data_IF_498970920748
#
_entry.id   IF_498970920748
#
_cell.length_a   1.000
_cell.length_b   1.000
_cell.length_c   1.000
_cell.angle_alpha   90.00
_cell.angle_beta   90.00
_cell.angle_gamma   90.00
#
_symmetry.space_group_name_H-M   'P 1'
#
loop_
_entity.id
_entity.type
_entity.pdbx_description
1 polymer ?
#
# COMPACT_ATOMS: atom_id res chain seq x y z
N UNK A 1 -57.58 23.57 -33.35
CA UNK A 1 -56.59 23.75 -33.49
C UNK A 1 -55.27 23.25 -32.29
N UNK A 2 -54.22 22.44 -33.40
CA UNK A 2 -53.31 21.61 -32.91
C UNK A 2 -52.07 22.26 -32.53
N UNK A 3 -51.47 22.56 -31.33
CA UNK A 3 -50.19 22.58 -31.01
C UNK A 3 -49.55 21.27 -29.99
N UNK A 4 -48.78 20.68 -30.69
CA UNK A 4 -47.76 19.78 -30.56
C UNK A 4 -46.57 20.63 -29.43
N UNK A 5 -46.22 20.94 -28.68
CA UNK A 5 -44.52 21.79 -28.03
C UNK A 5 -43.65 20.34 -28.23
N UNK A 6 -43.46 20.28 -28.83
CA UNK A 6 -41.97 19.45 -28.80
C UNK A 6 -40.76 19.90 -28.06
N UNK A 7 -40.54 19.63 -26.55
CA UNK A 7 -39.59 20.21 -26.25
C UNK A 7 -38.29 18.98 -26.60
N UNK A 8 -37.37 19.47 -27.39
CA UNK A 8 -36.35 18.99 -27.61
C UNK A 8 -35.40 18.88 -26.69
N UNK A 9 -34.98 18.09 -25.93
CA UNK A 9 -33.89 17.82 -24.81
C UNK A 9 -32.62 18.06 -25.35
N UNK A 10 -31.36 18.48 -25.37
CA UNK A 10 -30.39 18.27 -25.94
C UNK A 10 -30.11 17.89 -24.52
N UNK A 11 -29.34 16.48 -24.64
CA UNK A 11 -28.27 15.83 -24.04
C UNK A 11 -27.13 16.17 -24.25
N UNK A 12 -26.40 17.31 -23.21
CA UNK A 12 -24.89 17.78 -23.93
C UNK A 12 -24.22 16.29 -22.78
N UNK A 13 -23.31 16.05 -23.46
CA UNK A 13 -22.28 14.80 -23.20
C UNK A 13 -21.39 15.71 -22.49
N UNK A 14 -21.68 16.09 -21.43
CA UNK A 14 -19.97 16.25 -20.52
C UNK A 14 -18.92 15.37 -21.22
N UNK A 15 -18.49 15.32 -21.34
CA UNK A 15 -17.05 14.37 -21.18
C UNK A 15 -15.97 15.84 -20.47
N UNK A 16 -16.42 15.24 -18.98
CA UNK A 16 -15.29 15.27 -18.17
C UNK A 16 -14.14 15.47 -18.55
N UNK A 17 -12.94 16.03 -18.98
CA UNK A 17 -11.95 16.09 -19.72
C UNK A 17 -11.10 15.23 -18.53
N UNK A 18 -10.72 14.37 -18.20
CA UNK A 18 -10.06 14.02 -17.36
C UNK A 18 -8.59 13.93 -17.94
N UNK A 19 -7.92 14.37 -16.53
CA UNK A 19 -6.15 14.69 -17.01
C UNK A 19 -5.93 13.21 -17.57
N UNK A 20 -5.35 14.08 -18.85
CA UNK A 20 -4.54 12.34 -19.62
C UNK A 20 -3.78 12.13 -18.21
N UNK A 21 -3.46 10.51 -18.43
CA UNK A 21 -3.01 9.79 -17.69
C UNK A 21 -1.20 10.00 -17.83
N UNK A 22 -0.93 9.83 -18.82
CA UNK A 22 0.79 10.16 -19.17
C UNK A 22 1.18 12.07 -18.75
N UNK A 23 -0.25 13.10 -18.59
CA UNK A 23 0.58 14.05 -17.64
C UNK A 23 -0.16 13.88 -15.97
N UNK A 24 -0.41 12.72 -15.10
CA UNK A 24 -0.63 12.38 -14.06
C UNK A 24 0.27 11.68 -14.04
N UNK A 25 1.15 10.94 -14.53
CA UNK A 25 1.92 10.04 -14.43
C UNK A 25 3.54 11.11 -14.18
N UNK A 26 3.81 11.93 -14.96
CA UNK A 26 4.55 13.01 -14.98
C UNK A 26 4.93 13.78 -13.89
N UNK A 27 3.53 14.23 -13.53
CA UNK A 27 3.30 15.28 -11.87
C UNK A 27 3.79 14.18 -11.18
N UNK A 28 3.31 12.88 -10.91
CA UNK A 28 3.33 11.58 -10.12
C UNK A 28 5.37 11.88 -10.05
N UNK A 29 5.73 11.49 -10.78
CA UNK A 29 7.26 11.23 -11.04
C UNK A 29 8.03 12.64 -10.33
N UNK A 30 7.66 13.61 -11.08
CA UNK A 30 8.38 14.75 -10.54
C UNK A 30 8.07 15.11 -9.20
N UNK A 31 6.96 14.73 -8.72
CA UNK A 31 6.46 15.12 -7.04
C UNK A 31 7.35 13.68 -6.23
N UNK A 32 7.32 12.26 -6.71
CA UNK A 32 8.29 11.49 -6.11
C UNK A 32 9.42 11.70 -5.68
N UNK A 33 10.16 12.04 -7.51
CA UNK A 33 11.76 12.42 -7.20
C UNK A 33 12.21 13.37 -6.19
N UNK A 34 11.51 14.41 -5.90
CA UNK A 34 11.88 14.85 -4.85
C UNK A 34 11.93 14.59 -3.74
N UNK A 35 11.53 13.61 -2.89
CA UNK A 35 11.78 13.17 -1.79
C UNK A 35 12.78 12.46 -2.44
N UNK A 36 13.31 11.48 -3.15
CA UNK A 36 14.84 11.08 -2.94
C UNK A 36 15.77 11.92 -3.17
N UNK A 37 15.88 13.26 -4.36
CA UNK A 37 16.36 14.40 -4.12
C UNK A 37 16.66 14.66 -3.00
N UNK A 38 15.44 15.36 -1.30
CA UNK A 38 15.35 15.83 -0.47
C UNK A 38 16.68 14.77 0.66
N UNK A 39 16.09 13.59 0.57
CA UNK A 39 16.50 12.51 1.36
C UNK A 39 17.61 12.10 1.10
N UNK A 40 18.69 12.55 0.08
CA UNK A 40 20.28 12.00 -0.23
C UNK A 40 20.88 13.70 -0.45
N UNK A 41 20.26 14.58 -0.32
CA UNK A 41 20.80 16.25 -0.20
C UNK A 41 21.56 16.38 0.83
N UNK A 42 22.94 16.77 0.07
CA UNK A 42 24.20 16.55 0.86
C UNK A 42 25.04 18.02 0.70
N UNK A 43 24.22 19.23 -0.18
CA UNK A 43 24.88 20.43 0.14
C UNK A 43 24.79 21.10 1.20
N UNK A 44 26.24 22.27 1.93
CA UNK A 44 26.40 22.75 2.63
C UNK A 44 25.36 24.43 2.62
N UNK A 45 24.13 24.17 2.76
CA UNK A 45 23.30 25.22 2.95
C UNK A 45 22.32 25.95 3.96
N UNK A 46 23.09 26.83 5.06
CA UNK A 46 22.32 26.92 6.66
C UNK A 46 21.12 27.53 6.27
N UNK A 47 20.09 27.96 5.27
CA UNK A 47 19.09 28.77 4.52
C UNK A 47 18.29 27.49 4.49
N UNK A 48 18.57 26.38 4.51
CA UNK A 48 17.64 25.11 3.92
C UNK A 48 17.85 24.34 4.66
N UNK A 49 16.76 23.42 5.40
CA UNK A 49 16.42 22.39 6.19
C UNK A 49 15.97 20.96 5.49
N UNK A 50 17.26 20.40 5.09
CA UNK A 50 16.73 19.16 4.09
C UNK A 50 15.37 18.57 4.93
N UNK A 51 15.59 18.32 6.22
CA UNK A 51 14.72 16.90 6.97
C UNK A 51 12.81 18.16 6.40
N UNK A 52 12.76 19.56 6.47
CA UNK A 52 11.31 20.06 6.30
C UNK A 52 11.07 20.14 4.93
N UNK A 53 12.06 19.87 4.08
CA UNK A 53 11.99 20.16 2.79
C UNK A 53 11.88 18.25 2.31
N UNK A 54 12.10 17.79 2.86
CA UNK A 54 11.58 16.29 2.71
C UNK A 54 10.23 15.64 3.26
N UNK A 55 9.92 16.00 4.52
CA UNK A 55 8.55 16.12 4.65
C UNK A 55 7.57 16.52 4.00
N UNK A 56 7.62 18.07 3.19
CA UNK A 56 6.80 18.54 2.42
C UNK A 56 7.10 17.91 1.25
N UNK A 57 7.94 17.25 0.52
CA UNK A 57 8.20 16.64 -0.49
C UNK A 57 6.97 15.50 -0.75
N UNK A 58 7.29 14.56 0.70
CA UNK A 58 6.04 13.21 1.30
C UNK A 58 4.71 13.34 0.90
N UNK A 59 4.43 14.68 1.58
CA UNK A 59 3.20 15.25 2.41
C UNK A 59 2.32 15.72 0.39
N UNK A 60 3.30 16.63 -0.41
CA UNK A 60 2.88 16.57 -1.65
C UNK A 60 2.76 15.67 -2.57
N UNK A 61 3.81 14.91 -2.38
CA UNK A 61 3.46 13.27 -3.37
C UNK A 61 1.74 12.66 -2.83
N UNK A 62 2.05 12.09 -1.26
CA UNK A 62 0.74 11.85 -1.36
C UNK A 62 -0.62 12.26 -1.29
N UNK A 63 -0.66 13.69 -1.37
CA UNK A 63 -1.43 14.52 -1.63
C UNK A 63 -2.06 14.09 -3.12
N UNK A 64 -1.04 14.73 -4.22
CA UNK A 64 -1.31 14.20 -5.59
C UNK A 64 -1.75 12.98 -5.75
N UNK A 65 -1.26 11.77 -5.11
CA UNK A 65 -1.43 10.50 -5.83
C UNK A 65 -2.67 9.98 -5.14
N UNK A 66 -2.91 10.31 -4.05
CA UNK A 66 -4.52 10.03 -3.37
C UNK A 66 -5.46 11.11 -4.17
N UNK A 67 -5.20 11.98 -4.79
CA UNK A 67 -5.97 12.71 -5.46
C UNK A 67 -6.19 12.34 -7.05
N UNK A 68 -5.18 11.83 -7.73
CA UNK A 68 -5.24 11.67 -8.73
C UNK A 68 -5.84 10.36 -9.01
N UNK A 69 -5.53 9.11 -7.62
CA UNK A 69 -5.89 7.75 -7.66
C UNK A 69 -7.05 7.77 -7.36
N UNK A 70 -8.09 8.67 -6.48
CA UNK A 70 -9.51 8.82 -6.47
C UNK A 70 -10.18 9.48 -7.40
N UNK A 71 -9.52 10.33 -8.47
CA UNK A 71 -10.60 11.10 -9.50
C UNK A 71 -10.48 10.64 -10.96
N UNK A 72 -9.22 9.99 -11.13
CA UNK A 72 -8.97 9.40 -12.77
C UNK A 72 -9.21 7.64 -12.88
N UNK A 73 -9.86 7.19 -13.41
CA UNK A 73 -10.37 5.39 -13.30
C UNK A 73 -9.08 5.59 -14.01
N UNK A 74 -8.57 5.55 -15.27
CA UNK A 74 -7.29 4.66 -15.36
C UNK A 74 -6.35 4.39 -14.88
N UNK A 75 -5.98 5.03 -13.82
CA UNK A 75 -4.88 4.70 -12.84
C UNK A 75 -4.88 3.44 -12.35
N UNK A 76 -6.22 2.98 -12.01
CA UNK A 76 -6.43 1.38 -11.54
C UNK A 76 -5.74 0.36 -12.47
N UNK A 77 -5.46 0.72 -13.62
CA UNK A 77 -5.21 -0.14 -14.53
C UNK A 77 -3.88 0.22 -15.25
N UNK A 78 -3.61 1.26 -14.97
CA UNK A 78 -2.21 2.17 -15.78
C UNK A 78 -1.27 1.38 -14.95
N UNK A 79 0.22 1.21 -15.62
CA UNK A 79 1.30 0.72 -15.27
C UNK A 79 2.12 2.02 -14.85
N UNK A 80 2.61 2.31 -13.58
CA UNK A 80 3.34 3.46 -13.62
C UNK A 80 4.76 2.92 -13.23
N UNK A 81 5.36 2.72 -14.40
CA UNK A 81 6.50 2.16 -14.18
C UNK A 81 7.76 3.06 -14.00
N UNK A 82 7.72 4.43 -14.17
CA UNK A 82 8.85 5.13 -14.03
C UNK A 82 8.59 5.57 -12.41
N UNK A 83 7.09 5.22 -11.21
CA UNK A 83 7.34 5.72 -10.20
C UNK A 83 7.88 4.55 -9.60
N UNK A 84 7.59 2.99 -10.02
CA UNK A 84 8.37 1.51 -9.62
C UNK A 84 9.80 1.44 -9.71
N UNK A 85 10.40 2.29 -11.18
CA UNK A 85 11.54 2.47 -11.06
C UNK A 85 12.69 3.64 -10.17
N UNK A 86 11.63 4.22 -9.75
CA UNK A 86 12.29 5.47 -8.79
C UNK A 86 12.21 5.11 -7.45
N UNK A 87 11.52 3.54 -6.96
CA UNK A 87 11.38 2.89 -5.95
C UNK A 87 9.96 2.63 -5.12
N UNK A 88 9.08 3.57 -5.47
CA UNK A 88 7.63 3.18 -4.85
C UNK A 88 7.07 1.46 -5.01
N UNK A 89 6.89 0.65 -4.12
CA UNK A 89 6.35 -0.25 -4.41
C UNK A 89 4.65 -0.13 -5.02
N UNK A 90 4.43 -0.81 -5.86
CA UNK A 90 3.38 -0.85 -6.15
C UNK A 90 2.46 -1.94 -6.59
N UNK A 91 1.31 -2.79 -5.61
CA UNK A 91 0.81 -3.91 -5.64
C UNK A 91 -0.37 -4.10 -6.22
N UNK A 92 -0.93 -4.91 -6.93
CA UNK A 92 -2.60 -4.91 -7.60
C UNK A 92 -2.37 -6.43 -7.32
N UNK A 93 -4.38 -6.48 -7.06
CA UNK A 93 -4.91 -8.11 -7.11
C UNK A 93 -5.31 -8.09 -8.42
N UNK A 94 -5.25 -9.58 -8.36
CA UNK A 94 -5.42 -10.21 -9.69
C UNK A 94 -6.58 -10.04 -10.63
N UNK A 95 -7.25 -9.31 -9.91
CA UNK A 95 -9.00 -9.12 -10.70
C UNK A 95 -8.54 -7.62 -11.22
N UNK A 96 -7.53 -6.65 -10.28
CA UNK A 96 -7.11 -5.51 -11.15
C UNK A 96 -7.88 -4.75 -10.52
N UNK A 97 -9.02 -5.06 -9.38
CA UNK A 97 -9.75 -3.92 -8.58
C UNK A 97 -8.65 -2.94 -7.48
N UNK A 98 -8.21 -3.70 -6.95
CA UNK A 98 -7.52 -3.15 -5.80
C UNK A 98 -5.95 -3.28 -5.99
N UNK A 99 -5.63 -1.75 -5.86
CA UNK A 99 -4.26 -1.58 -5.70
C UNK A 99 -3.47 -1.07 -4.80
N UNK A 100 -2.81 -1.26 -4.15
CA UNK A 100 -1.67 -0.35 -2.96
C UNK A 100 0.08 -0.04 -3.41
N UNK A 101 -0.25 1.35 -3.10
CA UNK A 101 1.24 2.08 -3.43
C UNK A 101 2.10 1.98 -1.95
N UNK A 102 3.28 2.23 -2.35
CA UNK A 102 4.03 1.82 -0.66
C UNK A 102 5.21 2.66 -1.24
N UNK A 103 5.44 3.67 -0.13
CA UNK A 103 6.60 3.93 -0.39
C UNK A 103 7.54 4.31 1.01
N UNK A 104 9.02 4.58 1.21
CA UNK A 104 9.92 5.06 2.23
C UNK A 104 9.65 6.29 2.29
N UNK A 105 8.94 7.28 3.47
CA UNK A 105 9.78 8.35 3.68
C UNK A 105 10.77 9.33 3.23
N UNK A 106 11.87 8.61 3.49
CA UNK A 106 13.37 8.88 4.30
C UNK A 106 13.26 9.54 5.18
N UNK A 107 12.44 10.01 6.51
CA UNK A 107 12.16 10.48 7.35
C UNK A 107 12.80 10.00 8.73
N UNK A 108 13.37 8.27 8.69
CA UNK A 108 13.41 7.69 9.62
C UNK A 108 15.22 7.56 9.29
N UNK A 109 15.58 6.50 10.46
CA UNK A 109 16.83 6.26 10.36
C UNK A 109 17.24 4.58 9.51
N UNK A 110 17.65 3.96 10.61
CA UNK A 110 17.92 2.59 10.87
C UNK A 110 16.53 2.21 10.46
N UNK A 111 15.47 2.50 10.99
CA UNK A 111 13.64 2.21 11.16
C UNK A 111 13.50 3.23 10.14
N UNK A 112 12.53 2.26 8.99
CA UNK A 112 11.74 3.42 8.24
C UNK A 112 10.43 3.71 8.27
N UNK A 113 9.69 5.19 7.84
CA UNK A 113 9.13 5.42 7.95
C UNK A 113 8.10 5.22 6.85
N UNK A 114 6.94 4.70 6.29
CA UNK A 114 6.60 4.03 5.69
C UNK A 114 4.81 4.47 5.17
N UNK A 115 4.40 5.31 4.24
CA UNK A 115 2.62 5.76 4.21
C UNK A 115 2.69 4.88 2.48
N UNK A 116 0.94 5.15 2.68
CA UNK A 116 0.60 4.18 1.93
C UNK A 116 -0.61 4.87 1.10
N UNK A 117 -0.71 4.88 0.08
CA UNK A 117 -2.51 4.99 -0.65
C UNK A 117 -2.74 3.68 -1.27
N UNK A 118 -3.86 3.31 -0.50
CA UNK A 118 -5.18 2.04 -1.12
C UNK A 118 -5.89 2.75 -2.37
N UNK A 119 -5.82 2.01 -3.23
CA UNK A 119 -6.98 2.56 -4.59
C UNK A 119 -7.53 1.47 -4.58
N UNK A 120 -8.89 1.44 -4.90
CA UNK A 120 -10.14 0.52 -4.83
C UNK A 120 -11.13 0.72 -6.11
N UNK A 121 -11.70 -0.07 -6.73
CA UNK A 121 -12.86 0.16 -7.97
C UNK A 121 -13.49 -0.38 -7.35
N UNK A 122 -14.81 0.32 -7.04
CA UNK A 122 -16.10 -0.55 -7.19
C UNK A 122 -17.10 0.31 -7.94
N UNK A 123 -17.69 -0.79 -8.52
CA UNK A 123 -18.69 -0.46 -10.33
C UNK A 123 -17.91 0.25 -10.66
N UNK A 124 -18.35 1.30 -11.72
CA UNK A 124 -17.53 2.10 -12.67
C UNK A 124 -16.41 3.19 -12.17
N UNK A 125 -16.40 3.26 -10.74
CA UNK A 125 -16.05 4.47 -10.26
C UNK A 125 -14.65 4.11 -9.09
N UNK A 126 -13.73 4.87 -9.46
CA UNK A 126 -12.26 4.38 -8.28
C UNK A 126 -12.55 5.27 -7.14
N UNK A 127 -11.75 4.85 -6.12
CA UNK A 127 -11.81 5.31 -4.53
C UNK A 127 -9.98 5.55 -4.01
N UNK A 128 -10.08 6.18 -3.66
CA UNK A 128 -8.66 6.21 -2.78
C UNK A 128 -8.89 6.45 -1.47
N UNK A 129 -8.15 5.73 -0.58
CA UNK A 129 -7.88 6.40 0.98
C UNK A 129 -6.29 6.32 1.56
N UNK A 130 -6.18 6.57 2.41
CA UNK A 130 -4.83 6.70 3.64
C UNK A 130 -5.54 6.13 4.81
N UNK A 131 -4.82 5.40 5.15
CA UNK A 131 -5.08 4.76 6.47
C UNK A 131 -4.28 5.14 7.54
N UNK A 132 -4.00 5.89 8.42
CA UNK A 132 -3.08 6.69 9.35
C UNK A 132 -3.02 6.27 10.44
N UNK A 133 -2.11 5.42 11.10
CA UNK A 133 -2.11 5.44 12.27
C UNK A 133 -2.15 6.73 13.03
N UNK A 134 -3.05 6.50 14.93
CA UNK A 134 -2.92 7.16 15.54
C UNK A 134 -1.77 7.48 16.61
N UNK A 135 -0.83 6.34 16.46
CA UNK A 135 0.32 6.49 17.04
C UNK A 135 1.44 7.24 16.33
N UNK A 136 2.00 8.43 16.86
CA UNK A 136 3.01 8.93 16.05
C UNK A 136 4.61 8.62 15.71
N UNK A 137 4.30 7.08 16.71
CA UNK A 137 5.57 6.43 16.96
C UNK A 137 5.31 5.21 15.73
N UNK A 138 4.36 4.90 14.97
CA UNK A 138 4.04 4.09 13.83
C UNK A 138 5.09 4.44 12.91
N UNK A 139 6.10 3.21 12.35
CA UNK A 139 6.77 3.28 11.35
C UNK A 139 5.91 2.94 10.26
N UNK A 140 4.84 2.28 10.39
CA UNK A 140 3.85 1.83 9.15
C UNK A 140 4.89 0.50 8.49
N UNK A 141 4.07 0.15 7.17
CA UNK A 141 5.35 -0.85 6.62
C UNK A 141 4.73 -1.04 5.29
N UNK A 142 5.30 -1.27 4.23
CA UNK A 142 5.15 -1.31 2.76
C UNK A 142 4.51 -2.55 2.25
N UNK A 143 3.23 -2.56 1.60
CA UNK A 143 2.97 -3.74 0.35
C UNK A 143 3.35 -4.62 -0.30
N UNK A 144 3.89 -5.57 -0.15
CA UNK A 144 4.52 -6.49 -1.13
C UNK A 144 3.64 -7.53 -1.89
N UNK A 145 2.45 -7.88 -1.77
CA UNK A 145 2.23 -8.60 -2.01
C UNK A 145 0.44 -8.56 -1.95
N UNK A 146 -0.62 -9.02 -2.66
CA UNK A 146 -2.04 -9.22 -2.75
C UNK A 146 -2.45 -10.25 -3.24
N UNK A 147 -2.92 -11.45 -2.80
CA UNK A 147 -3.66 -12.29 -3.50
C UNK A 147 -5.15 -12.16 -2.84
N UNK A 148 -5.91 -12.86 -4.15
CA UNK A 148 -7.36 -13.25 -4.37
C UNK A 148 -7.79 -14.33 -3.47
N UNK A 149 -8.75 -14.01 -2.66
CA UNK A 149 -9.76 -15.07 -2.54
C UNK A 149 -11.14 -15.23 -2.10
N UNK A 150 -11.54 -16.56 -2.56
CA UNK A 150 -13.24 -16.63 -2.44
C UNK A 150 -13.72 -17.09 -1.35
N UNK A 151 -14.35 -16.64 -0.72
CA UNK A 151 -14.97 -17.29 0.83
C UNK A 151 -16.53 -17.31 0.45
N UNK A 152 -17.56 -18.36 0.85
CA UNK A 152 -18.77 -17.76 1.17
C UNK A 152 -19.72 -17.03 -0.23
N UNK A 153 -18.75 -16.91 -1.19
CA UNK A 153 -19.41 -16.45 -2.30
C UNK A 153 -18.93 -14.89 -2.37
N UNK A 154 -18.20 -13.95 -0.88
CA UNK A 154 -17.65 -12.98 -0.71
C UNK A 154 -15.95 -12.98 -1.58
N UNK A 155 -15.74 -12.24 -2.21
CA UNK A 155 -13.94 -11.59 -1.97
C UNK A 155 -13.44 -11.29 -0.89
N UNK A 156 -12.49 -11.67 -0.68
CA UNK A 156 -11.40 -11.21 0.31
C UNK A 156 -10.02 -10.62 -0.73
N UNK A 157 -9.10 -10.10 -0.26
CA UNK A 157 -7.67 -9.68 -0.65
C UNK A 157 -7.24 -9.88 0.79
N UNK A 158 -5.93 -10.81 0.45
CA UNK A 158 -4.95 -11.14 1.24
C UNK A 158 -3.82 -10.23 1.29
N UNK A 159 -3.53 -9.41 1.78
CA UNK A 159 -2.21 -8.85 1.68
C UNK A 159 -1.08 -8.90 2.60
N UNK A 160 -0.16 -8.92 2.03
CA UNK A 160 1.28 -9.22 2.96
C UNK A 160 2.04 -7.96 2.94
N UNK A 161 2.63 -7.17 3.91
CA UNK A 161 3.50 -6.17 4.42
C UNK A 161 4.89 -6.63 5.45
N UNK A 162 5.62 -5.70 5.30
CA UNK A 162 6.67 -5.46 6.19
C UNK A 162 6.71 -4.66 6.71
N UNK A 163 7.42 -3.80 8.46
CA UNK A 163 7.81 -2.78 8.30
C UNK A 163 8.99 -3.28 8.77
N UNK A 164 10.51 -2.30 8.91
CA UNK A 164 11.54 -2.24 9.37
C UNK A 164 11.90 -1.09 10.26
N UNK A 165 11.67 -1.52 11.22
CA UNK A 165 11.91 -1.41 12.90
C UNK A 165 13.54 -1.08 13.57
N UNK A 166 14.36 -1.63 12.79
CA UNK A 166 16.02 -1.45 12.57
C UNK A 166 16.40 -1.96 11.00
N UNK A 167 18.09 -1.85 11.64
CA UNK A 167 18.49 -2.90 10.32
C UNK A 167 18.49 -4.29 10.68
N UNK A 168 18.09 -4.81 11.86
CA UNK A 168 17.90 -5.95 11.83
C UNK A 168 16.44 -6.51 12.85
N UNK A 169 15.75 -5.27 12.76
CA UNK A 169 14.37 -5.71 12.97
C UNK A 169 13.06 -5.57 11.96
N UNK A 170 12.59 -6.00 12.23
CA UNK A 170 11.46 -6.53 11.09
C UNK A 170 9.95 -7.04 11.72
N UNK A 171 8.73 -6.13 11.46
CA UNK A 171 7.81 -7.27 11.03
C UNK A 171 7.10 -7.01 10.22
N UNK A 172 6.48 -8.56 10.24
CA UNK A 172 6.21 -8.93 9.00
C UNK A 172 4.48 -9.38 9.49
N UNK A 173 3.74 -8.96 8.57
CA UNK A 173 2.00 -9.09 8.52
C UNK A 173 1.16 -9.45 7.22
N UNK A 174 -0.13 -10.09 7.63
CA UNK A 174 -0.72 -10.09 6.87
C UNK A 174 -1.95 -9.43 7.78
N UNK A 175 -2.67 -8.50 6.56
CA UNK A 175 -3.94 -8.17 6.37
C UNK A 175 -5.04 -8.30 5.65
N UNK A 176 -6.45 -8.98 6.07
CA UNK A 176 -7.16 -8.93 5.52
C UNK A 176 -8.17 -7.87 4.70
N UNK A 177 -8.43 -7.56 3.84
CA UNK A 177 -9.44 -6.74 2.89
C UNK A 177 -10.40 -7.10 2.09
N UNK A 178 -11.62 -6.71 2.42
CA UNK A 178 -12.76 -6.50 1.22
C UNK A 178 -13.37 -5.28 0.51
N UNK A 179 -13.81 -5.39 -0.68
CA UNK A 179 -14.77 -4.14 -1.11
C UNK A 179 -16.02 -4.90 -0.97
N UNK A 180 -16.84 -4.09 0.24
CA UNK A 180 -17.98 -4.02 0.47
C UNK A 180 -18.93 -2.15 -0.12
N UNK A 181 -20.11 -2.00 -0.61
CA UNK A 181 -20.97 -1.22 -0.60
C UNK A 181 -20.28 0.34 -1.01
N UNK A 182 -18.97 -0.25 -1.88
CA UNK A 182 -18.29 1.61 -2.69
C UNK A 182 -17.27 1.58 -1.36
N UNK A 183 -17.17 1.08 -0.13
CA UNK A 183 -16.13 1.08 0.83
C UNK A 183 -15.05 -0.06 0.67
N UNK A 184 -13.52 0.50 0.98
CA UNK A 184 -12.69 -0.94 1.20
C UNK A 184 -12.82 -0.67 2.52
N UNK A 185 -13.25 -2.54 3.22
CA UNK A 185 -13.38 -2.71 4.46
C UNK A 185 -11.83 -3.10 4.70
N UNK A 186 -11.31 -2.84 5.68
CA UNK A 186 -10.36 -3.16 6.41
C UNK A 186 -10.11 -3.86 7.66
N UNK A 187 -11.21 -4.21 8.13
CA UNK A 187 -11.69 -5.17 9.29
C UNK A 187 -11.95 -6.40 9.00
N UNK A 188 -12.09 -6.73 7.73
CA UNK A 188 -12.69 -8.22 7.31
C UNK A 188 -12.14 -9.31 7.85
N UNK A 189 -12.72 -10.53 8.37
CA UNK A 189 -12.44 -11.36 8.66
C UNK A 189 -12.74 -12.30 8.27
N UNK A 190 -10.91 -13.15 8.00
CA UNK A 190 -11.05 -14.20 7.00
C UNK A 190 -9.98 -15.73 7.71
N UNK A 191 -9.02 -15.23 8.80
CA UNK A 191 -8.05 -16.32 9.10
C UNK A 191 -8.48 -16.79 10.45
N UNK A 192 -8.73 -17.87 10.19
CA UNK A 192 -9.26 -19.02 11.07
C UNK A 192 -7.88 -19.05 11.99
N UNK A 193 -8.12 -18.86 13.05
CA UNK A 193 -6.68 -19.14 14.76
C UNK A 193 -7.71 -19.60 15.42
N UNK A 194 -6.92 -20.54 16.59
CA UNK A 194 -7.19 -21.60 17.52
C UNK A 194 -8.18 -20.57 18.25
N UNK A 195 -7.67 -18.93 18.29
CA UNK A 195 -8.95 -18.27 19.02
C UNK A 195 -10.10 -17.50 18.45
N UNK A 196 -10.15 -17.94 17.44
CA UNK A 196 -11.00 -17.41 16.47
C UNK A 196 -10.83 -16.49 15.17
N UNK A 197 -11.78 -15.80 14.15
CA UNK A 197 -11.50 -15.67 13.14
C UNK A 197 -10.59 -14.25 13.47
N UNK A 198 -9.52 -14.35 12.54
CA UNK A 198 -8.96 -12.82 12.87
C UNK A 198 -9.08 -12.00 11.43
N UNK A 199 -8.59 -10.94 11.63
CA UNK A 199 -8.29 -9.91 10.17
C UNK A 199 -6.85 -9.31 9.75
N UNK A 200 -5.96 -10.46 10.88
CA UNK A 200 -4.78 -9.64 10.50
C UNK A 200 -3.95 -10.90 11.23
N UNK A 201 -2.81 -11.07 10.88
CA UNK A 201 -1.74 -12.03 11.56
C UNK A 201 -0.50 -11.71 11.30
N UNK A 202 0.46 -11.04 12.48
CA UNK A 202 2.08 -10.52 12.23
C UNK A 202 2.52 -11.17 13.22
N UNK A 203 3.92 -10.84 13.09
CA UNK A 203 5.20 -11.39 13.83
C UNK A 203 6.29 -10.35 13.48
N UNK A 204 7.15 -10.44 14.71
CA UNK A 204 8.01 -9.71 14.81
C UNK A 204 9.81 -10.44 14.43
N UNK A 205 10.05 -9.92 13.50
CA UNK A 205 11.96 -11.16 13.52
C UNK A 205 13.16 -9.63 13.76
N UNK A 206 13.37 -10.55 14.93
CA UNK A 206 14.75 -9.94 15.66
C UNK A 206 16.36 -10.83 15.45
N UNK A 207 16.98 -9.85 14.40
CA UNK A 207 18.13 -10.68 13.70
C UNK A 207 18.54 -10.23 14.87
N UNK A 208 19.06 -9.16 15.74
CA UNK A 208 20.37 -9.11 16.19
C UNK A 208 20.26 -9.60 17.33
N UNK A 209 19.28 -10.24 17.94
CA UNK A 209 18.96 -11.31 19.36
C UNK A 209 19.87 -12.19 18.93
N UNK A 210 20.79 -12.67 20.03
CA UNK A 210 21.95 -13.56 20.01
C UNK A 210 21.64 -14.89 19.55
N UNK A 211 20.53 -15.32 19.50
CA UNK A 211 19.89 -16.72 19.24
C UNK A 211 20.46 -16.93 17.39
N UNK A 212 20.28 -15.89 17.01
CA UNK A 212 20.54 -15.39 15.81
C UNK A 212 21.75 -14.93 14.75
N UNK A 213 22.93 -14.41 16.09
CA UNK A 213 23.91 -14.11 15.89
C UNK A 213 24.56 -15.40 15.18
N UNK A 214 25.60 -14.47 13.93
CA UNK A 214 26.67 -15.89 13.58
C UNK A 214 26.21 -17.22 12.74
N UNK A 215 24.97 -17.33 12.46
CA UNK A 215 24.07 -18.71 11.64
C UNK A 215 23.70 -18.20 10.50
N UNK A 216 23.32 -18.88 9.70
CA UNK A 216 22.40 -19.11 8.82
C UNK A 216 20.41 -18.88 9.50
N UNK A 217 20.25 -17.91 8.60
CA UNK A 217 19.01 -17.78 8.95
C UNK A 217 18.03 -17.89 8.15
N UNK A 218 17.21 -19.21 8.65
CA UNK A 218 16.15 -19.71 7.55
C UNK A 218 15.50 -18.82 7.14
N UNK A 219 14.43 -19.22 6.15
CA UNK A 219 13.45 -18.22 5.16
C UNK A 219 12.24 -17.81 6.00
N UNK A 220 12.17 -16.91 6.40
CA UNK A 220 11.28 -15.94 7.63
C UNK A 220 9.90 -15.37 7.18
N UNK A 221 10.05 -15.26 5.30
CA UNK A 221 8.47 -14.83 5.02
C UNK A 221 7.57 -15.62 5.38
N UNK A 222 6.18 -14.84 5.00
CA UNK A 222 4.93 -15.50 5.04
C UNK A 222 5.05 -16.51 3.53
N UNK A 223 4.06 -17.23 3.37
CA UNK A 223 4.21 -18.12 2.67
C UNK A 223 2.49 -18.28 2.48
N UNK A 224 1.91 -18.18 1.22
CA UNK A 224 0.03 -18.46 1.32
C UNK A 224 -0.18 -19.39 -0.16
N UNK A 225 0.05 -20.34 0.27
CA UNK A 225 -0.62 -21.39 -0.81
C UNK A 225 -2.22 -21.11 -0.68
N UNK A 226 -2.13 -20.76 -2.58
CA UNK A 226 -3.44 -20.18 -2.53
C UNK A 226 -4.72 -21.33 -2.74
N UNK A 227 -3.97 -22.18 -3.63
CA UNK A 227 -4.52 -23.57 -3.83
C UNK A 227 -5.24 -24.41 -2.64
N UNK A 228 -4.55 -24.53 -1.81
CA UNK A 228 -5.05 -25.09 -0.58
C UNK A 228 -5.65 -24.22 0.66
N UNK A 229 -5.28 -22.72 0.26
CA UNK A 229 -5.76 -21.73 1.32
C UNK A 229 -5.31 -21.51 2.59
N UNK A 230 -3.73 -21.75 2.91
CA UNK A 230 -3.02 -22.12 4.11
C UNK A 230 -1.94 -21.07 3.95
N UNK A 231 -1.64 -20.30 5.27
CA UNK A 231 -1.14 -19.36 5.56
C UNK A 231 -0.04 -19.74 6.13
N UNK A 232 1.17 -19.79 6.21
CA UNK A 232 2.67 -20.44 6.35
C UNK A 232 3.43 -19.65 7.05
N UNK A 233 3.62 -19.68 8.38
CA UNK A 233 4.34 -18.74 8.97
C UNK A 233 5.64 -19.25 10.03
N UNK A 234 6.82 -18.68 9.43
CA UNK A 234 8.01 -19.23 10.79
C UNK A 234 7.65 -19.59 11.88
N UNK A 235 7.80 -20.24 12.51
CA UNK A 235 7.93 -20.52 14.05
C UNK A 235 9.12 -19.86 14.77
N UNK A 236 8.94 -18.67 15.40
CA UNK A 236 10.08 -17.97 16.03
C UNK A 236 9.40 -18.31 17.66
N UNK A 237 11.13 -18.60 18.55
CA UNK A 237 11.02 -19.02 19.61
C UNK A 237 11.10 -18.03 20.95
N UNK A 238 10.72 -18.36 21.66
CA UNK A 238 11.16 -17.06 23.18
C UNK A 238 12.24 -16.22 23.21
N UNK A 239 13.27 -17.08 22.70
CA UNK A 239 14.64 -16.30 22.47
C UNK A 239 14.93 -15.74 21.59
N UNK A 240 13.82 -14.92 20.57
CA UNK A 240 13.83 -14.80 18.99
C UNK A 240 14.10 -15.65 18.29
N UNK A 241 14.82 -16.84 18.37
CA UNK A 241 15.30 -18.03 17.75
C UNK A 241 14.33 -18.21 16.14
N UNK A 242 14.52 -17.49 14.98
CA UNK A 242 14.17 -17.75 13.98
C UNK A 242 14.24 -19.52 13.53
N UNK A 243 13.12 -20.37 13.36
CA UNK A 243 13.65 -21.45 12.95
C UNK A 243 13.51 -21.58 11.47
N UNK A 244 13.51 -22.77 10.90
CA UNK A 244 13.49 -23.64 9.48
C UNK A 244 11.52 -24.10 9.68
N UNK A 245 10.76 -24.35 10.48
CA UNK A 245 9.84 -24.87 10.78
C UNK A 245 8.79 -23.65 10.66
N UNK A 246 7.82 -23.87 9.77
CA UNK A 246 6.60 -23.69 9.30
C UNK A 246 5.02 -24.03 9.74
#
# INVERSE_FOLDING_TARGET
MKHILTISLLFILTTTFGQDIKSIDKKLNSAFSKINYWAFFNENNEKINPYDSLQKANDLFEYLLLKYTSSNPQTISYNFKSLVDSGLTIVTSEDGLFKIYSWDTWTGGTMHYFRNVFQFKSDSKVFSKIFRSKEESDAGCFYNQIDDIISDNKKFYITQSRAILSSGLSYHNIKIFSIDNLKLNDIAKLIKTKTGIKNQLGYEVDLTASSNRDREIPDFYIEYDKVNKIISIPVILEDSKVTAKK
#
